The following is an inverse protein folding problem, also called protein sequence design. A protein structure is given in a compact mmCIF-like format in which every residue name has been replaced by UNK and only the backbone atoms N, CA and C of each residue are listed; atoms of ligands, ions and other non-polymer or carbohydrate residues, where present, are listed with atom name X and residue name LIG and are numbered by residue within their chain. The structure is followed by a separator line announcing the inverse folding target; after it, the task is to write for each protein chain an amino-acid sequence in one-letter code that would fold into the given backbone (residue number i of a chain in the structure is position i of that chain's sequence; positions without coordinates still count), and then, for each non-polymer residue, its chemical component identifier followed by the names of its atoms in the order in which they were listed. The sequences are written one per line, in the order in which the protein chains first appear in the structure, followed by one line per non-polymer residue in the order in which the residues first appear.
data_IF_472391161905
#
_entry.id   IF_472391161905
#
_cell.length_a   1.000
_cell.length_b   1.000
_cell.length_c   1.000
_cell.angle_alpha   90.00
_cell.angle_beta   90.00
_cell.angle_gamma   90.00
#
_symmetry.space_group_name_H-M   'P 1'
#
loop_
_entity.id
_entity.type
_entity.pdbx_description
1 polymer ?
#
# COMPACT_ATOMS: atom_id res chain seq x y z
N UNK A 1 -11.65 5.68 6.90
CA UNK A 1 -12.47 4.79 6.28
C UNK A 1 -11.51 3.52 5.83
N UNK A 2 -12.34 2.64 5.21
CA UNK A 2 -11.78 1.54 4.79
C UNK A 2 -12.13 1.13 3.34
N UNK A 3 -11.62 0.49 2.91
CA UNK A 3 -12.23 0.15 1.68
C UNK A 3 -11.45 -1.24 0.90
N UNK A 4 -11.90 -2.25 1.13
CA UNK A 4 -11.77 -3.48 0.80
C UNK A 4 -11.79 -4.15 -0.80
N UNK A 5 -10.62 -4.30 -1.38
CA UNK A 5 -10.76 -4.66 -2.86
C UNK A 5 -9.80 -6.19 -2.42
N UNK A 6 -10.72 -7.12 -3.38
CA UNK A 6 -9.79 -8.52 -3.83
C UNK A 6 -9.75 -8.40 -5.57
N UNK A 7 -8.70 -8.55 -5.95
CA UNK A 7 -8.42 -9.03 -7.27
C UNK A 7 -8.53 -10.21 -7.70
N UNK A 8 -9.74 -10.59 -8.76
CA UNK A 8 -9.87 -11.67 -8.81
C UNK A 8 -8.95 -12.13 -10.11
N UNK A 9 -8.26 -11.58 -11.07
CA UNK A 9 -7.39 -11.78 -11.95
C UNK A 9 -6.13 -10.79 -11.68
N UNK A 10 -4.98 -11.01 -12.57
CA UNK A 10 -4.10 -9.80 -12.57
C UNK A 10 -3.04 -10.36 -11.43
N UNK A 11 -1.89 -9.36 -11.05
CA UNK A 11 -1.15 -9.38 -10.20
C UNK A 11 0.23 -11.38 -9.95
N UNK A 12 1.21 -11.27 -9.25
CA UNK A 12 1.44 -12.49 -9.18
C UNK A 12 0.55 -13.52 -8.43
N UNK A 13 -0.64 -13.17 -7.70
CA UNK A 13 -1.20 -13.96 -6.76
C UNK A 13 -2.64 -13.68 -6.93
N UNK A 14 -3.23 -14.03 -8.03
CA UNK A 14 -4.69 -13.42 -8.08
C UNK A 14 -5.44 -13.77 -6.98
N UNK A 15 -6.44 -13.49 -6.35
CA UNK A 15 -7.96 -13.90 -5.29
C UNK A 15 -7.22 -13.07 -3.91
N UNK A 16 -6.13 -12.25 -4.16
CA UNK A 16 -5.50 -11.67 -3.26
C UNK A 16 -6.41 -10.53 -2.76
N UNK A 17 -6.58 -10.11 -1.03
CA UNK A 17 -7.27 -8.98 -0.66
C UNK A 17 -6.64 -8.17 -0.20
N UNK A 18 -7.10 -6.67 -0.40
CA UNK A 18 -6.58 -5.40 0.32
C UNK A 18 -7.19 -5.16 1.20
N UNK A 19 -7.36 -4.97 2.22
CA UNK A 19 -8.11 -3.44 2.85
C UNK A 19 -7.19 -2.37 2.99
N UNK A 20 -7.80 -0.73 1.93
CA UNK A 20 -6.98 0.19 2.26
C UNK A 20 -7.79 1.09 3.68
N UNK A 21 -6.70 1.73 4.24
CA UNK A 21 -7.20 2.27 5.29
C UNK A 21 -6.80 4.07 4.78
N UNK A 22 -7.69 4.94 4.85
CA UNK A 22 -8.23 5.91 4.11
C UNK A 22 -8.33 7.20 5.19
N UNK A 23 -7.32 8.22 5.44
CA UNK A 23 -7.50 9.38 6.50
C UNK A 23 -8.59 9.87 6.01
N UNK A 24 -9.19 10.91 6.60
CA UNK A 24 -10.06 11.73 6.22
C UNK A 24 -9.85 13.02 5.40
N UNK A 25 -8.38 13.12 5.06
CA UNK A 25 -7.97 13.78 3.86
C UNK A 25 -7.86 13.49 2.61
N UNK A 26 -8.56 12.06 2.57
CA UNK A 26 -8.23 11.07 1.52
C UNK A 26 -7.12 10.16 1.14
N UNK A 27 -5.78 10.73 2.03
CA UNK A 27 -4.84 10.41 1.69
C UNK A 27 -4.89 8.89 2.42
N UNK A 28 -3.98 7.84 1.45
CA UNK A 28 -4.21 6.11 2.44
C UNK A 28 -2.92 6.50 3.34
N UNK A 29 -3.48 5.77 4.47
CA UNK A 29 -2.62 5.30 5.68
C UNK A 29 -2.27 4.03 5.80
N UNK A 30 -2.86 3.46 5.00
CA UNK A 30 -1.94 1.96 5.55
C UNK A 30 -2.91 1.03 4.39
N UNK A 31 -2.45 -0.42 4.37
CA UNK A 31 -3.16 -1.17 3.85
C UNK A 31 -3.22 -2.85 4.38
N UNK A 32 -4.22 -3.61 4.87
CA UNK A 32 -4.01 -4.81 5.47
C UNK A 32 -3.81 -5.68 4.10
N UNK A 33 -3.18 -6.93 4.36
CA UNK A 33 -3.06 -7.47 2.81
C UNK A 33 -3.20 -9.15 3.59
N UNK A 34 -4.42 -9.48 2.95
CA UNK A 34 -4.54 -11.55 2.61
C UNK A 34 -4.15 -11.83 1.64
N UNK A 35 -2.92 -12.77 1.04
CA UNK A 35 -2.34 -12.92 -0.14
C UNK A 35 -1.90 -14.26 0.17
N UNK A 36 -2.06 -15.11 -1.04
CA UNK A 36 -1.76 -16.74 -0.96
C UNK A 36 -0.12 -16.98 -0.82
N UNK A 37 0.56 -15.75 -0.32
CA UNK A 37 2.13 -15.99 -0.26
C UNK A 37 2.67 -15.63 1.40
N UNK A 38 1.59 -14.81 2.26
CA UNK A 38 1.83 -14.55 3.47
C UNK A 38 1.00 -15.90 3.85
N UNK A 39 1.53 -16.35 5.21
CA UNK A 39 0.41 -17.61 5.94
C UNK A 39 -0.70 -17.36 6.76
N UNK A 40 -0.22 -15.66 7.38
CA UNK A 40 -0.94 -15.17 8.06
C UNK A 40 -2.22 -14.10 7.14
N UNK A 41 -3.35 -13.82 7.32
CA UNK A 41 -3.88 -12.94 7.14
C UNK A 41 -4.31 -11.51 7.96
N UNK A 42 -4.31 -10.50 7.19
CA UNK A 42 -4.05 -8.97 7.67
C UNK A 42 -3.08 -8.62 7.77
N UNK A 43 -2.29 -8.96 7.84
CA UNK A 43 -0.90 -8.38 7.66
C UNK A 43 -0.77 -6.64 6.94
N UNK A 44 -0.46 -5.78 7.96
CA UNK A 44 -0.74 -4.18 7.88
C UNK A 44 0.63 -3.90 7.01
N UNK A 45 0.32 -2.79 6.18
CA UNK A 45 1.85 -2.01 5.29
C UNK A 45 0.98 -0.60 5.77
N UNK A 46 2.42 0.39 6.23
CA UNK A 46 1.79 1.50 5.66
C UNK A 46 2.08 2.28 4.88
N UNK A 47 1.45 3.58 4.24
CA UNK A 47 2.43 4.81 3.51
C UNK A 47 2.55 5.58 4.15
N UNK A 48 4.21 5.70 3.97
CA UNK A 48 5.49 6.56 5.21
C UNK A 48 6.02 7.58 4.10
N UNK A 49 6.55 8.52 4.43
CA UNK A 49 7.72 9.41 4.07
C UNK A 49 7.05 10.21 2.45
N UNK A 50 6.19 10.84 2.46
CA UNK A 50 5.36 11.31 1.00
C UNK A 50 5.96 11.95 0.49
N UNK A 51 6.29 12.29 -0.77
CA UNK A 51 7.00 13.59 -1.32
C UNK A 51 6.41 14.19 -2.63
N UNK A 52 6.34 14.83 -2.64
CA UNK A 52 5.78 16.09 -4.00
C UNK A 52 6.94 15.84 -5.54
N UNK A 53 6.36 15.35 -6.24
CA UNK A 53 6.76 14.91 -7.58
C UNK A 53 6.51 16.07 -8.34
N UNK A 54 7.40 16.03 -9.36
CA UNK A 54 7.53 16.99 -10.45
C UNK A 54 6.18 17.77 -11.12
N UNK A 55 5.53 16.39 -11.08
CA UNK A 55 3.86 16.50 -11.32
C UNK A 55 3.38 17.23 -10.68
N UNK A 56 3.42 17.33 -9.82
CA UNK A 56 2.77 17.79 -8.49
C UNK A 56 1.94 16.41 -7.41
N UNK A 57 1.77 15.29 -8.13
CA UNK A 57 1.40 14.35 -7.25
C UNK A 57 1.81 13.92 -6.22
N UNK A 58 2.03 13.48 -4.87
CA UNK A 58 1.91 13.06 -3.96
C UNK A 58 2.44 11.33 -4.29
N UNK A 59 3.84 11.08 -3.90
CA UNK A 59 3.93 9.60 -3.40
C UNK A 59 5.14 9.07 -2.49
N UNK A 60 4.27 7.95 -2.16
CA UNK A 60 5.46 7.16 -0.72
C UNK A 60 6.17 7.28 -1.06
N UNK A 61 7.66 7.21 -0.34
CA UNK A 61 8.90 6.48 -0.41
C UNK A 61 9.34 5.27 0.36
N UNK A 62 7.98 4.99 1.60
CA UNK A 62 8.54 4.12 2.27
C UNK A 62 6.74 3.30 2.46
N UNK A 63 7.14 1.49 2.87
CA UNK A 63 6.13 1.11 3.52
C UNK A 63 6.66 0.40 4.73
N UNK A 64 6.14 0.50 6.30
CA UNK A 64 6.62 -0.21 7.52
C UNK A 64 5.60 -1.34 7.18
N UNK A 65 6.14 -2.48 7.74
CA UNK A 65 5.65 -3.77 7.26
C UNK A 65 6.31 -4.64 8.97
N UNK A 66 5.35 -3.59 10.16
CA UNK A 66 5.92 -4.36 11.53
C UNK A 66 7.59 -3.54 11.42
N UNK A 67 8.41 -4.42 11.94
CA UNK A 67 9.00 -3.76 12.26
C UNK A 67 10.29 -3.88 11.03
N UNK A 68 9.89 -4.84 9.31
CA UNK A 68 10.19 -4.25 8.33
C UNK A 68 9.61 -3.00 7.57
N UNK A 69 10.88 -2.72 7.05
CA UNK A 69 10.76 -1.18 6.10
C UNK A 69 11.27 -1.48 4.24
N UNK A 70 10.16 -1.09 3.86
CA UNK A 70 10.34 -1.42 2.42
C UNK A 70 10.75 -0.49 1.57
N UNK A 71 11.70 0.84 1.04
CA UNK A 71 12.04 1.28 0.61
C UNK A 71 11.28 1.28 -1.17
N UNK A 72 10.40 2.39 -1.43
CA UNK A 72 10.30 2.58 -2.48
C UNK A 72 10.88 2.78 -3.73
N UNK A 73 12.38 3.00 -3.70
CA UNK A 73 13.66 3.77 -4.04
C UNK A 73 13.19 5.21 -4.52
N UNK A 74 13.77 5.30 -5.80
CA UNK A 74 13.31 6.81 -6.57
C UNK A 74 11.92 6.89 -6.89
N UNK A 75 11.23 7.45 -6.25
CA UNK A 75 9.66 7.62 -7.25
C UNK A 75 9.55 8.95 -7.83
N UNK A 76 9.51 8.51 -9.22
CA UNK A 76 9.52 9.88 -10.46
C UNK A 76 7.94 10.20 -10.96
N UNK A 77 7.12 10.88 -10.73
CA UNK A 77 6.04 11.16 -11.27
C UNK A 77 6.61 12.93 -12.49
N UNK A 78 6.46 11.97 -13.45
CA UNK A 78 6.65 12.65 -14.73
C UNK A 78 5.00 13.40 -15.25
#
# INVERSE_FOLDING_TARGET
EALLVTYTQGGDTPGDSYMWIIEPSGKPKSFKLWTKIIPIGGVEATWQDWTKTESGVFLPTLHKLGPLSISMGEVVGK
#
